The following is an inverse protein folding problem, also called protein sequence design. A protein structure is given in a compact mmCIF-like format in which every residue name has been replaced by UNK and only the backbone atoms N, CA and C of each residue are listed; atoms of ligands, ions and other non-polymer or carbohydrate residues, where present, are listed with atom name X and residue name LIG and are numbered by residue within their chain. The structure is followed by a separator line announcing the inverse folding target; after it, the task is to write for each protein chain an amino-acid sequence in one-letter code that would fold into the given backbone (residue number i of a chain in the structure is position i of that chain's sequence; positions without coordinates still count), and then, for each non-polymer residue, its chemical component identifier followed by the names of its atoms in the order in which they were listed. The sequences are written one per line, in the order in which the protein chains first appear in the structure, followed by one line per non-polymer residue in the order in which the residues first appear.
data_IF_431020504865
#
_entry.id   IF_431020504865
#
_cell.length_a   1.000
_cell.length_b   1.000
_cell.length_c   1.000
_cell.angle_alpha   90.00
_cell.angle_beta   90.00
_cell.angle_gamma   90.00
#
_symmetry.space_group_name_H-M   'P 1'
#
loop_
_entity.id
_entity.type
_entity.pdbx_description
1 polymer ?
#
# COMPACT_ATOMS: atom_id res chain seq x y z
N UNK A 1 29.50 32.63 3.91
CA UNK A 1 28.14 32.49 4.61
C UNK A 1 26.83 31.89 3.69
N UNK A 2 26.75 30.72 3.91
CA UNK A 2 26.25 30.00 3.31
C UNK A 2 25.08 29.21 3.74
N UNK A 3 23.60 29.60 3.65
CA UNK A 3 22.60 28.88 4.18
C UNK A 3 22.67 27.64 3.65
N UNK A 4 22.50 26.52 4.54
CA UNK A 4 21.87 25.19 4.10
C UNK A 4 20.60 25.12 3.94
N UNK A 5 19.49 24.77 2.86
CA UNK A 5 18.48 24.73 3.08
C UNK A 5 18.42 23.11 3.83
N UNK A 6 17.41 23.39 4.87
CA UNK A 6 17.31 21.97 5.76
C UNK A 6 16.06 21.43 4.65
N UNK A 7 16.30 20.95 3.83
CA UNK A 7 15.04 19.80 2.78
C UNK A 7 14.15 19.33 3.77
N UNK A 8 12.71 19.62 3.98
CA UNK A 8 11.82 19.18 4.52
C UNK A 8 11.53 17.66 4.74
N UNK A 9 11.69 16.58 5.54
CA UNK A 9 11.12 15.49 5.51
C UNK A 9 9.50 15.67 5.47
N UNK A 10 8.88 14.73 4.37
CA UNK A 10 7.26 14.74 4.62
C UNK A 10 7.20 14.79 5.93
N UNK A 11 5.47 14.63 5.96
CA UNK A 11 4.79 14.95 7.19
C UNK A 11 4.73 13.73 8.15
N UNK A 12 5.79 12.70 7.38
CA UNK A 12 6.18 11.48 8.38
C UNK A 12 6.76 11.31 9.36
N UNK A 13 7.85 13.01 9.31
CA UNK A 13 8.90 13.26 9.74
C UNK A 13 9.06 14.12 10.78
N UNK A 14 8.23 14.94 11.16
CA UNK A 14 7.78 16.13 12.07
C UNK A 14 7.42 16.20 13.43
N UNK A 15 7.35 15.05 14.13
CA UNK A 15 6.74 14.88 15.38
C UNK A 15 7.84 15.51 16.15
N UNK A 16 9.28 15.97 16.60
CA UNK A 16 10.06 16.45 16.96
C UNK A 16 10.87 17.58 17.23
N UNK A 17 10.02 18.57 16.40
CA UNK A 17 10.60 19.19 16.29
C UNK A 17 9.61 20.76 17.68
N UNK A 18 9.07 19.98 18.48
CA UNK A 18 8.06 20.95 19.88
C UNK A 18 8.37 20.06 21.18
N UNK A 19 9.06 18.97 21.48
CA UNK A 19 9.43 18.79 23.06
C UNK A 19 8.43 18.28 23.65
N UNK A 20 6.94 17.90 23.31
CA UNK A 20 5.64 17.29 23.91
C UNK A 20 5.14 16.43 22.97
N UNK A 21 5.04 15.30 23.50
CA UNK A 21 4.49 13.86 23.12
C UNK A 21 3.11 14.69 22.26
N UNK A 22 2.42 14.40 21.78
CA UNK A 22 0.91 13.80 21.52
C UNK A 22 0.50 12.63 21.68
N UNK A 23 -0.27 13.66 23.19
CA UNK A 23 -0.93 12.61 24.06
C UNK A 23 -2.47 12.28 23.45
N UNK A 24 -2.38 11.12 22.57
CA UNK A 24 -3.32 10.25 22.03
C UNK A 24 -4.14 9.58 23.29
N UNK A 25 -4.37 10.11 24.17
CA UNK A 25 -4.83 9.21 24.98
C UNK A 25 -5.66 10.01 26.40
N UNK A 26 -7.25 10.26 26.31
CA UNK A 26 -7.73 10.39 27.04
C UNK A 26 -9.16 11.03 26.90
N UNK A 27 -9.93 10.40 25.95
CA UNK A 27 -10.99 10.34 26.37
C UNK A 27 -11.50 9.31 27.45
N UNK A 28 -12.20 10.11 28.10
CA UNK A 28 -12.02 8.94 29.71
C UNK A 28 -13.43 8.14 29.61
N UNK A 29 -12.58 7.36 30.20
CA UNK A 29 -13.88 5.94 30.26
C UNK A 29 -13.94 6.07 32.17
N UNK A 30 -14.67 6.80 32.61
CA UNK A 30 -15.25 6.72 34.26
C UNK A 30 -15.22 5.12 34.47
N UNK A 31 -13.73 4.39 35.27
CA UNK A 31 -13.91 3.48 36.21
C UNK A 31 -14.28 3.22 37.86
N UNK A 32 -15.28 3.74 37.58
CA UNK A 32 -16.43 2.58 38.76
C UNK A 32 -16.93 2.26 38.70
N UNK A 33 -17.36 1.06 38.81
CA UNK A 33 -18.47 0.20 39.40
C UNK A 33 -18.06 -1.45 38.97
N UNK A 34 -17.57 -2.08 40.15
CA UNK A 34 -17.17 -3.48 40.52
C UNK A 34 -18.55 -4.25 40.59
N UNK A 35 -18.90 -4.83 39.66
CA UNK A 35 -19.81 -6.22 40.10
C UNK A 35 -19.62 -7.20 40.23
N UNK A 36 -19.23 -8.42 41.29
CA UNK A 36 -18.85 -9.81 41.37
C UNK A 36 -19.89 -10.63 40.40
N UNK A 37 -19.47 -11.82 40.52
CA UNK A 37 -19.73 -12.70 39.49
C UNK A 37 -21.00 -13.46 40.91
N UNK A 38 -22.19 -13.96 40.04
CA UNK A 38 -22.99 -15.09 40.95
C UNK A 38 -23.05 -16.28 39.72
N UNK A 39 -22.64 -17.09 40.42
CA UNK A 39 -22.84 -18.62 39.52
C UNK A 39 -24.17 -19.17 39.67
N UNK A 40 -24.80 -19.75 38.42
CA UNK A 40 -25.35 -20.88 38.46
C UNK A 40 -25.40 -21.73 37.56
N UNK A 41 -25.35 -23.28 38.09
CA UNK A 41 -25.78 -24.28 37.45
C UNK A 41 -27.13 -24.45 36.50
N UNK A 42 -26.93 -25.56 36.04
CA UNK A 42 -27.94 -26.81 35.93
C UNK A 42 -28.38 -26.16 34.33
N UNK A 43 -28.84 -27.31 33.12
CA UNK A 43 -28.55 -28.58 32.96
C UNK A 43 -29.13 -28.95 32.02
N UNK A 44 -28.52 -30.44 31.72
CA UNK A 44 -28.54 -31.70 30.67
C UNK A 44 -29.51 -31.33 29.72
N UNK A 45 -29.20 -32.05 28.49
CA UNK A 45 -29.38 -32.46 27.47
C UNK A 45 -30.25 -33.79 27.14
N UNK A 46 -31.09 -34.59 26.62
CA UNK A 46 -30.98 -34.39 24.76
C UNK A 46 -32.37 -34.76 24.26
N UNK A 47 -32.32 -34.87 23.14
CA UNK A 47 -33.18 -35.98 22.08
C UNK A 47 -33.31 -35.11 20.75
N UNK A 48 -32.66 -36.44 19.84
CA UNK A 48 -32.77 -36.41 18.06
C UNK A 48 -34.04 -36.81 17.71
N UNK A 49 -34.27 -36.51 16.08
CA UNK A 49 -34.94 -37.25 15.51
C UNK A 49 -34.99 -37.02 14.25
N UNK A 50 -34.47 -37.42 13.36
CA UNK A 50 -34.50 -38.09 12.07
C UNK A 50 -35.17 -37.66 11.29
N UNK A 51 -35.24 -36.81 10.17
CA UNK A 51 -36.30 -37.65 8.63
C UNK A 51 -36.46 -36.40 7.57
N UNK A 52 -35.83 -36.65 6.49
CA UNK A 52 -36.85 -36.43 5.37
C UNK A 52 -36.38 -35.78 4.18
N UNK A 53 -35.80 -36.36 3.35
CA UNK A 53 -35.08 -35.85 1.90
C UNK A 53 -36.49 -35.42 0.72
N UNK A 54 -36.60 -34.36 0.43
CA UNK A 54 -37.45 -34.30 -1.03
C UNK A 54 -36.30 -33.56 -1.61
N UNK A 55 -36.48 -34.13 -2.54
CA UNK A 55 -35.76 -33.48 -4.10
C UNK A 55 -37.22 -32.81 -5.07
N UNK A 56 -36.73 -31.86 -5.30
CA UNK A 56 -38.04 -31.31 -6.25
C UNK A 56 -37.48 -30.55 -7.20
N UNK A 57 -37.05 -31.02 -8.29
CA UNK A 57 -37.14 -30.61 -10.03
C UNK A 57 -38.10 -29.64 -10.27
N UNK A 58 -37.93 -28.48 -10.41
CA UNK A 58 -39.21 -28.47 -11.05
C UNK A 58 -38.07 -27.06 -12.37
N UNK A 59 -39.06 -27.56 -13.46
CA UNK A 59 -38.60 -26.86 -15.22
C UNK A 59 -39.10 -25.79 -15.13
N UNK A 60 -38.09 -24.93 -16.33
CA UNK A 60 -38.35 -23.48 -16.81
C UNK A 60 -39.79 -23.40 -17.90
N UNK A 61 -40.00 -22.35 -17.25
CA UNK A 61 -41.36 -21.79 -18.50
C UNK A 61 -40.97 -20.58 -18.98
N UNK A 62 -40.88 -20.49 -20.18
CA UNK A 62 -39.92 -19.35 -21.27
C UNK A 62 -41.86 -18.41 -21.60
N UNK A 63 -41.94 -17.26 -21.15
CA UNK A 63 -43.01 -16.58 -21.08
C UNK A 63 -42.08 -14.93 -21.52
N UNK A 64 -42.49 -15.07 -22.96
CA UNK A 64 -42.63 -13.80 -23.74
C UNK A 64 -43.55 -12.82 -23.92
N UNK A 65 -42.82 -11.92 -23.57
CA UNK A 65 -44.09 -10.20 -23.44
C UNK A 65 -43.40 -9.40 -23.90
N UNK A 66 -43.97 -9.23 -25.06
CA UNK A 66 -43.91 -7.95 -25.73
C UNK A 66 -43.33 -6.25 -25.58
N UNK A 67 -42.71 -5.79 -26.21
CA UNK A 67 -42.45 -4.49 -26.84
C UNK A 67 -42.81 -3.61 -25.77
N UNK A 68 -41.29 -2.85 -24.83
CA UNK A 68 -41.81 -1.60 -24.90
C UNK A 68 -40.01 -1.10 -25.13
N UNK A 69 -40.51 -0.39 -25.68
CA UNK A 69 -38.69 0.43 -26.50
C UNK A 69 -38.23 1.70 -25.12
N UNK A 70 -37.91 0.97 -24.23
CA UNK A 70 -37.71 1.73 -23.03
C UNK A 70 -35.42 2.09 -23.94
N UNK A 71 -36.11 3.40 -24.42
CA UNK A 71 -34.65 4.10 -24.33
C UNK A 71 -33.50 3.75 -23.32
N UNK A 72 -32.59 2.91 -23.71
CA UNK A 72 -31.44 2.76 -22.68
C UNK A 72 -30.40 4.08 -22.37
N UNK A 73 -31.34 4.76 -21.56
CA UNK A 73 -30.01 5.39 -20.49
C UNK A 73 -29.31 4.26 -20.05
N UNK A 74 -28.03 4.21 -20.29
CA UNK A 74 -27.04 3.80 -20.30
C UNK A 74 -26.28 4.31 -18.82
N UNK A 75 -27.25 4.01 -18.13
CA UNK A 75 -27.10 4.70 -16.38
C UNK A 75 -25.69 4.11 -15.88
N UNK A 76 -24.81 5.60 -16.29
CA UNK A 76 -23.60 5.58 -15.29
C UNK A 76 -23.32 4.63 -13.82
N UNK A 77 -22.44 4.05 -14.14
CA UNK A 77 -22.52 3.36 -12.79
C UNK A 77 -21.93 4.00 -12.41
N UNK A 78 -21.62 3.99 -10.48
CA UNK A 78 -21.44 4.80 -9.55
C UNK A 78 -19.91 4.47 -9.47
N UNK A 79 -18.73 5.32 -8.70
CA UNK A 79 -17.44 4.54 -8.49
C UNK A 79 -17.84 4.06 -7.32
N UNK A 80 -17.33 2.61 -7.26
CA UNK A 80 -17.80 1.64 -5.98
C UNK A 80 -16.22 2.26 -4.92
N UNK A 81 -17.21 3.05 -3.76
CA UNK A 81 -16.50 3.52 -2.39
C UNK A 81 -15.95 2.35 -1.62
N UNK A 82 -16.39 0.97 -2.21
CA UNK A 82 -16.21 -0.14 -1.45
C UNK A 82 -14.51 -0.56 -1.81
N UNK A 83 -14.33 -0.72 -2.82
CA UNK A 83 -13.31 -0.59 -3.96
C UNK A 83 -12.23 -0.64 -2.99
N UNK A 84 -10.91 -1.63 -2.55
CA UNK A 84 -10.11 -1.65 -1.33
C UNK A 84 -9.00 -2.22 -2.53
N UNK A 85 -8.04 -1.01 -2.81
CA UNK A 85 -6.95 -1.04 -3.67
C UNK A 85 -5.70 -2.06 -3.27
N UNK A 86 -6.05 -1.94 -1.63
CA UNK A 86 -5.29 -2.96 -0.72
C UNK A 86 -5.80 -4.21 -0.54
N UNK A 87 -6.68 -4.85 -0.95
CA UNK A 87 -7.44 -6.31 -1.24
C UNK A 87 -6.19 -7.18 -1.66
N UNK A 88 -6.44 -8.24 -0.71
CA UNK A 88 -5.32 -9.21 -0.85
C UNK A 88 -6.27 -10.07 -2.20
N UNK A 89 -5.17 -10.80 -2.97
CA UNK A 89 -5.69 -11.48 -3.99
C UNK A 89 -5.24 -13.19 -3.79
N UNK A 90 -5.34 -14.14 -5.00
CA UNK A 90 -4.43 -15.34 -4.98
C UNK A 90 -3.53 -15.23 -5.45
N UNK A 91 -2.72 -14.40 -6.14
CA UNK A 91 -1.51 -14.34 -6.56
C UNK A 91 -0.78 -13.28 -5.84
N UNK A 92 -1.00 -12.70 -4.50
CA UNK A 92 -0.13 -12.15 -3.45
C UNK A 92 0.10 -13.17 -3.07
N UNK A 93 0.50 -14.80 -3.18
CA UNK A 93 0.78 -15.68 -2.02
C UNK A 93 1.49 -17.09 -3.43
N UNK A 94 2.84 -16.33 -3.50
CA UNK A 94 3.75 -17.39 -4.18
C UNK A 94 3.97 -18.38 -3.54
N UNK A 95 3.81 -19.51 -3.24
CA UNK A 95 4.44 -20.75 -3.04
C UNK A 95 5.89 -20.92 -2.58
N UNK A 96 6.78 -21.54 -1.84
CA UNK A 96 8.62 -21.51 -1.79
C UNK A 96 8.56 -22.02 -3.08
N UNK A 97 9.58 -21.24 -3.97
CA UNK A 97 10.06 -21.39 -5.36
C UNK A 97 11.28 -22.50 -5.07
N UNK A 98 11.63 -23.24 -6.14
CA UNK A 98 13.22 -23.55 -6.22
C UNK A 98 14.04 -22.31 -6.51
N UNK A 99 15.01 -21.99 -5.99
CA UNK A 99 16.03 -21.04 -6.28
C UNK A 99 17.39 -21.64 -7.14
N UNK A 100 17.62 -21.05 -8.00
CA UNK A 100 19.11 -21.80 -8.28
C UNK A 100 20.27 -22.09 -7.90
N UNK A 101 20.66 -22.63 -7.37
CA UNK A 101 21.92 -23.09 -6.58
C UNK A 101 23.78 -21.67 -7.46
N UNK A 102 24.39 -21.45 -6.48
CA UNK A 102 25.64 -21.09 -7.09
C UNK A 102 25.60 -19.22 -6.79
N UNK A 103 27.06 -18.82 -6.61
CA UNK A 103 27.45 -18.02 -6.08
C UNK A 103 26.47 -16.25 -6.42
N UNK A 104 25.91 -15.57 -5.56
CA UNK A 104 25.23 -14.04 -5.11
C UNK A 104 26.41 -13.14 -6.01
N UNK A 105 25.39 -12.53 -6.82
CA UNK A 105 26.12 -10.76 -6.74
C UNK A 105 25.28 -9.76 -7.01
N UNK A 106 24.85 -9.05 -6.80
CA UNK A 106 24.35 -7.89 -6.83
C UNK A 106 24.81 -6.31 -6.69
N UNK A 107 24.80 -5.68 -7.66
CA UNK A 107 25.49 -4.19 -7.25
C UNK A 107 23.96 -3.45 -7.16
N UNK A 108 23.66 -2.70 -5.79
CA UNK A 108 22.45 -2.13 -5.25
C UNK A 108 22.17 -0.39 -5.59
N UNK A 109 21.43 0.06 -4.72
CA UNK A 109 21.12 1.82 -5.57
C UNK A 109 22.29 2.43 -5.11
N UNK A 110 22.74 1.96 -4.15
CA UNK A 110 23.98 2.88 -3.28
C UNK A 110 24.96 2.86 -3.83
N UNK A 111 25.39 1.92 -5.37
CA UNK A 111 26.62 1.03 -5.77
C UNK A 111 27.19 0.44 -5.02
N UNK A 112 26.99 -0.14 -4.37
CA UNK A 112 27.32 -1.26 -3.77
C UNK A 112 27.51 -2.53 -3.66
N UNK A 113 28.28 -3.41 -4.42
CA UNK A 113 28.26 -4.47 -4.89
C UNK A 113 28.33 -5.87 -3.43
N UNK A 114 27.23 -6.66 -3.47
CA UNK A 114 27.79 -7.68 -2.83
C UNK A 114 27.38 -9.02 -3.45
N UNK A 115 28.52 -9.67 -2.44
CA UNK A 115 28.99 -10.80 -3.45
C UNK A 115 29.16 -11.85 -1.96
N UNK A 116 28.35 -13.03 -2.54
CA UNK A 116 28.62 -14.16 -1.47
C UNK A 116 29.27 -15.23 -2.42
N UNK A 117 30.15 -16.70 -2.13
CA UNK A 117 29.78 -17.84 -2.54
C UNK A 117 28.96 -18.85 -2.89
N UNK A 118 27.71 -18.32 -2.59
CA UNK A 118 26.22 -19.36 -2.49
C UNK A 118 25.09 -18.31 -2.35
N UNK A 119 24.19 -18.52 -2.92
CA UNK A 119 22.79 -17.81 -3.07
C UNK A 119 22.54 -17.94 -1.45
N UNK A 120 22.24 -16.55 -0.84
CA UNK A 120 21.42 -16.25 0.52
C UNK A 120 20.65 -17.13 0.64
N UNK A 121 20.90 -17.35 2.01
CA UNK A 121 19.59 -18.52 2.60
C UNK A 121 18.72 -17.82 3.94
N UNK A 122 19.44 -16.87 4.65
CA UNK A 122 19.09 -16.57 6.21
C UNK A 122 18.90 -14.82 5.78
N UNK A 123 17.65 -14.37 5.13
CA UNK A 123 17.54 -13.03 4.33
C UNK A 123 16.68 -12.42 5.58
N UNK A 124 17.38 -11.37 6.29
CA UNK A 124 16.50 -10.65 6.97
C UNK A 124 16.54 -9.12 6.14
N UNK A 125 15.09 -8.83 6.34
CA UNK A 125 14.51 -7.76 5.55
C UNK A 125 13.98 -6.34 6.11
N UNK A 126 13.45 -5.43 5.70
CA UNK A 126 12.69 -4.54 5.88
C UNK A 126 11.21 -5.29 5.03
N UNK A 127 10.26 -4.37 5.89
CA UNK A 127 8.61 -4.75 5.22
C UNK A 127 8.33 -4.61 3.63
N UNK A 128 9.01 -3.46 3.34
CA UNK A 128 8.62 -2.96 1.78
C UNK A 128 9.36 -4.30 1.09
N UNK A 129 10.79 -4.56 1.37
CA UNK A 129 11.66 -5.96 0.57
C UNK A 129 11.02 -7.06 1.19
N UNK A 130 10.66 -7.43 1.85
CA UNK A 130 9.77 -8.93 2.82
C UNK A 130 8.78 -9.17 1.80
N UNK A 131 7.79 -8.06 1.59
CA UNK A 131 6.78 -8.32 0.94
C UNK A 131 6.73 -8.18 -0.13
N UNK A 132 7.68 -7.19 -1.01
CA UNK A 132 8.07 -7.57 -2.47
C UNK A 132 8.46 -9.26 -2.14
N UNK A 133 9.46 -9.47 -1.85
CA UNK A 133 10.20 -10.69 -2.28
C UNK A 133 9.25 -12.03 -1.88
N UNK A 134 9.07 -11.56 -0.51
CA UNK A 134 7.75 -13.20 -0.42
C UNK A 134 7.05 -13.12 -1.51
N UNK A 135 6.25 -12.31 -2.19
CA UNK A 135 5.88 -12.43 -3.40
C UNK A 135 6.23 -13.15 -4.64
N UNK A 136 7.70 -13.04 -4.73
CA UNK A 136 8.44 -14.11 -5.27
C UNK A 136 8.83 -15.56 -4.67
N UNK A 137 8.04 -15.55 -3.66
CA UNK A 137 8.32 -17.14 -2.74
C UNK A 137 9.49 -16.96 -1.77
N UNK A 138 10.23 -15.86 -2.09
CA UNK A 138 11.29 -15.63 -1.26
C UNK A 138 11.13 -15.68 0.56
N UNK A 139 11.02 -16.02 1.05
CA UNK A 139 10.31 -16.27 2.65
C UNK A 139 11.40 -15.62 3.74
N UNK A 140 12.11 -14.16 4.02
CA UNK A 140 12.97 -13.85 5.16
C UNK A 140 12.68 -14.58 6.28
N UNK A 141 13.77 -14.58 7.20
CA UNK A 141 14.16 -15.06 8.53
C UNK A 141 13.35 -14.35 9.53
N UNK A 142 14.02 -13.18 9.44
CA UNK A 142 13.39 -11.83 10.00
C UNK A 142 12.61 -11.19 9.43
N UNK A 143 12.19 -9.99 10.00
CA UNK A 143 11.61 -8.53 9.69
C UNK A 143 11.69 -7.50 10.42
N UNK A 144 12.07 -6.10 10.08
CA UNK A 144 11.94 -4.89 10.68
C UNK A 144 10.79 -4.11 9.85
N UNK A 145 9.75 -3.57 10.77
CA UNK A 145 8.71 -2.88 9.85
C UNK A 145 8.57 -1.53 10.65
N UNK A 146 7.70 -0.66 10.72
CA UNK A 146 7.87 0.80 11.05
C UNK A 146 6.13 0.36 12.09
N UNK A 147 5.47 -0.74 12.20
CA UNK A 147 4.34 -0.94 13.05
C UNK A 147 4.57 -2.44 13.23
N UNK A 148 3.78 -2.86 14.24
CA UNK A 148 3.95 -4.67 14.35
C UNK A 148 3.55 -5.11 13.05
N UNK A 149 4.53 -5.74 12.92
CA UNK A 149 4.13 -7.11 11.48
C UNK A 149 3.10 -7.63 11.45
N UNK A 150 2.36 -7.88 12.38
CA UNK A 150 0.54 -8.22 12.09
C UNK A 150 -0.15 -7.65 11.99
N UNK A 151 0.28 -6.09 11.83
CA UNK A 151 -0.96 -5.18 11.51
C UNK A 151 -0.50 -4.51 10.62
N UNK A 152 0.60 -4.65 9.72
CA UNK A 152 1.32 -3.68 9.05
C UNK A 152 0.26 -3.96 7.56
N UNK A 153 -0.15 -2.83 6.91
CA UNK A 153 -0.43 -2.80 5.92
C UNK A 153 -0.05 -3.64 4.54
N UNK A 154 1.22 -3.49 4.56
CA UNK A 154 2.42 -3.33 3.74
C UNK A 154 2.11 -5.15 3.23
N UNK A 155 2.64 -5.68 5.06
CA UNK A 155 2.86 -7.27 4.92
C UNK A 155 1.48 -8.00 5.15
N UNK A 156 0.11 -7.34 4.79
CA UNK A 156 -1.12 -7.80 5.19
C UNK A 156 -1.92 -8.94 4.15
N UNK A 157 -0.77 -9.11 3.13
CA UNK A 157 -0.90 -10.08 1.99
C UNK A 157 -0.03 -11.23 2.27
N UNK A 158 0.83 -11.42 3.13
CA UNK A 158 2.07 -12.29 3.16
C UNK A 158 1.80 -13.44 4.39
N UNK A 159 2.41 -14.55 3.80
CA UNK A 159 2.19 -15.22 4.97
C UNK A 159 3.82 -15.18 6.19
N UNK A 160 3.49 -14.78 7.01
CA UNK A 160 4.36 -14.53 8.50
C UNK A 160 4.25 -15.42 9.60
N UNK A 161 4.05 -16.71 9.32
CA UNK A 161 4.55 -17.77 10.10
C UNK A 161 5.99 -18.09 9.85
N UNK A 162 6.12 -18.23 11.15
CA UNK A 162 7.54 -18.76 11.49
C UNK A 162 8.99 -17.29 11.11
N UNK A 163 8.52 -16.21 11.00
CA UNK A 163 9.29 -14.91 10.48
C UNK A 163 9.55 -14.45 11.94
N UNK A 164 10.54 -14.00 12.11
CA UNK A 164 10.85 -13.36 13.70
C UNK A 164 10.43 -11.48 13.32
N UNK A 165 10.14 -10.98 14.38
CA UNK A 165 10.31 -9.40 14.20
C UNK A 165 11.94 -9.27 14.58
N UNK A 166 12.55 -8.29 14.15
CA UNK A 166 13.91 -7.15 14.88
C UNK A 166 13.41 -6.02 14.42
N UNK A 167 12.24 -5.41 14.80
CA UNK A 167 11.70 -4.15 15.03
C UNK A 167 10.36 -3.62 14.48
N UNK A 168 9.42 -2.84 15.55
CA UNK A 168 8.31 -2.98 15.21
C UNK A 168 8.14 -1.38 15.57
N UNK A 169 9.13 -0.33 15.07
CA UNK A 169 8.55 0.78 15.24
C UNK A 169 9.67 1.48 14.13
N UNK A 170 9.41 2.59 13.79
CA UNK A 170 9.93 3.75 12.84
C UNK A 170 11.64 3.90 13.65
N UNK A 171 12.47 3.65 12.70
CA UNK A 171 13.69 3.68 13.01
C UNK A 171 14.51 2.55 14.10
N UNK A 172 13.62 1.54 14.41
CA UNK A 172 14.38 0.63 15.60
C UNK A 172 14.53 -0.51 15.12
N UNK A 173 15.90 -0.99 15.58
CA UNK A 173 16.60 -2.66 14.91
C UNK A 173 16.84 -3.41 16.04
N UNK A 174 16.43 -4.57 16.15
CA UNK A 174 17.20 -4.98 17.13
C UNK A 174 18.62 -5.48 17.16
N UNK A 175 19.36 -5.08 17.41
CA UNK A 175 21.22 -5.54 16.75
C UNK A 175 21.44 -6.80 17.15
N UNK A 176 21.22 -7.44 19.01
CA UNK A 176 21.31 -7.84 18.99
C UNK A 176 20.77 -9.82 18.57
N UNK A 177 19.06 -9.27 18.49
CA UNK A 177 18.20 -10.53 18.05
C UNK A 177 18.80 -10.57 16.31
N UNK A 178 19.70 -9.95 15.74
CA UNK A 178 19.31 -10.25 14.39
C UNK A 178 20.72 -10.67 14.19
N UNK A 179 21.86 -10.25 15.11
CA UNK A 179 23.28 -11.13 15.17
C UNK A 179 22.89 -12.82 15.78
N UNK A 180 22.22 -13.10 16.60
CA UNK A 180 21.77 -14.12 16.86
C UNK A 180 20.88 -14.92 15.61
N UNK A 181 20.22 -14.59 15.52
CA UNK A 181 19.69 -15.14 13.82
C UNK A 181 20.78 -15.60 12.85
N UNK A 182 22.03 -15.32 12.90
CA UNK A 182 23.03 -15.54 12.05
C UNK A 182 22.84 -15.55 10.29
N UNK A 183 22.32 -14.19 9.83
CA UNK A 183 22.04 -13.53 8.93
C UNK A 183 23.11 -13.73 7.67
N UNK A 184 22.72 -14.41 6.82
CA UNK A 184 23.94 -14.30 5.49
C UNK A 184 23.55 -12.75 4.83
N UNK A 185 22.04 -12.55 4.56
CA UNK A 185 22.00 -11.15 4.13
C UNK A 185 21.04 -10.33 4.78
N UNK A 186 21.10 -8.81 4.63
CA UNK A 186 19.88 -7.81 5.46
C UNK A 186 19.64 -7.15 3.86
N UNK A 187 18.49 -7.03 3.60
CA UNK A 187 17.89 -6.39 2.29
C UNK A 187 17.13 -5.28 3.15
N UNK A 188 17.27 -3.70 2.88
CA UNK A 188 16.45 -2.85 2.76
C UNK A 188 15.82 -1.87 1.56
N UNK A 189 14.58 -1.26 1.67
CA UNK A 189 14.58 -0.38 0.32
C UNK A 189 15.51 1.03 0.94
N UNK A 190 16.19 0.89 -0.32
CA UNK A 190 16.99 2.36 -0.34
C UNK A 190 15.95 3.67 -0.92
N UNK A 191 15.70 4.79 -0.40
CA UNK A 191 15.47 5.72 -0.85
C UNK A 191 16.54 6.79 -1.27
N UNK A 192 16.58 6.86 -2.14
CA UNK A 192 18.26 8.22 -2.64
C UNK A 192 17.43 9.37 -2.60
N UNK A 193 16.41 10.05 -2.73
CA UNK A 193 15.97 11.26 -1.96
C UNK A 193 16.49 11.82 -0.72
N UNK A 194 16.37 10.46 -0.10
CA UNK A 194 16.72 10.87 1.57
C UNK A 194 17.98 10.33 1.98
N UNK A 195 18.63 9.31 1.10
CA UNK A 195 20.01 8.65 1.74
C UNK A 195 19.57 8.05 2.41
N UNK A 196 18.02 6.84 2.62
CA UNK A 196 17.44 6.12 3.76
C UNK A 196 17.52 4.75 3.20
N UNK A 197 17.96 4.13 4.32
CA UNK A 197 18.52 2.63 3.82
C UNK A 197 17.22 1.87 5.13
N UNK A 198 16.38 1.54 4.69
CA UNK A 198 15.13 0.30 5.39
C UNK A 198 14.57 1.60 6.53
N UNK A 199 13.83 2.73 6.11
CA UNK A 199 13.59 3.69 7.45
C UNK A 199 14.60 3.37 8.44
N UNK A 200 15.45 3.05 8.48
CA UNK A 200 16.59 3.16 9.88
C UNK A 200 17.19 4.46 9.74
N UNK A 201 18.00 4.58 8.67
CA UNK A 201 19.13 6.19 8.83
C UNK A 201 17.94 7.49 7.92
N UNK A 202 18.31 8.67 8.28
CA UNK A 202 18.29 9.58 7.72
C UNK A 202 19.84 10.16 7.16
N UNK A 203 19.52 10.91 6.08
CA UNK A 203 20.95 11.80 5.51
C UNK A 203 21.59 11.77 6.60
N UNK A 204 21.78 12.37 7.95
CA UNK A 204 22.46 12.69 8.61
C UNK A 204 22.85 11.66 10.19
N UNK A 205 22.71 10.55 9.11
CA UNK A 205 23.17 9.58 10.40
C UNK A 205 22.94 7.85 9.90
N UNK A 206 24.14 7.62 9.55
CA UNK A 206 24.53 6.23 8.63
C UNK A 206 24.56 5.44 9.76
N UNK A 207 25.18 5.59 10.64
CA UNK A 207 25.82 4.46 12.08
C UNK A 207 24.55 2.81 12.33
N UNK A 208 23.49 3.08 11.85
CA UNK A 208 22.44 1.54 12.21
C UNK A 208 23.01 1.32 11.33
N UNK A 209 23.16 1.59 9.77
CA UNK A 209 23.24 0.90 8.85
C UNK A 209 24.51 0.22 8.77
N UNK A 210 25.47 0.97 9.10
CA UNK A 210 26.76 0.86 9.10
C UNK A 210 27.27 -0.59 10.29
N UNK A 211 26.01 -0.43 11.76
CA UNK A 211 26.28 -1.35 12.65
C UNK A 211 25.53 -2.68 11.93
N UNK A 212 24.61 -2.59 11.02
CA UNK A 212 23.79 -4.02 10.45
C UNK A 212 25.34 -4.46 9.60
N UNK A 213 25.60 -3.70 8.68
CA UNK A 213 26.68 -4.24 8.05
C UNK A 213 28.16 -4.97 8.76
N UNK A 214 27.90 -4.68 10.13
CA UNK A 214 28.96 -5.78 10.35
C UNK A 214 28.34 -7.25 11.20
N UNK A 215 27.27 -7.13 10.97
CA UNK A 215 25.99 -8.27 11.03
C UNK A 215 26.33 -8.95 9.71
N UNK A 216 25.49 -8.55 8.72
CA UNK A 216 26.01 -9.25 7.51
C UNK A 216 26.10 -8.12 6.71
N UNK A 217 26.29 -8.84 5.42
CA UNK A 217 26.02 -7.56 3.94
C UNK A 217 24.56 -6.92 3.85
N UNK A 218 25.04 -5.35 3.76
CA UNK A 218 23.42 -5.28 3.08
C UNK A 218 23.53 -4.99 2.08
N UNK A 219 22.09 -4.81 1.54
CA UNK A 219 21.49 -4.36 -0.09
C UNK A 219 21.15 -3.75 0.16
N UNK A 220 20.70 -2.44 -0.78
CA UNK A 220 19.66 -1.10 -0.72
C UNK A 220 18.74 -1.79 -1.96
N UNK A 221 17.67 -1.96 -1.92
CA UNK A 221 16.97 -1.92 -3.28
C UNK A 221 16.86 -0.70 -3.60
N UNK A 222 16.56 0.07 -4.47
CA UNK A 222 16.04 1.33 -5.03
C UNK A 222 14.95 1.74 -5.16
N UNK A 223 14.35 2.26 -4.31
CA UNK A 223 13.11 3.06 -4.63
C UNK A 223 13.29 4.25 -5.49
N UNK A 224 12.48 3.75 -6.97
CA UNK A 224 12.78 4.84 -7.52
C UNK A 224 11.55 6.40 -7.33
N UNK A 225 11.84 7.67 -6.85
CA UNK A 225 11.10 7.98 -6.73
C UNK A 225 10.61 9.09 -7.88
N UNK A 226 10.29 8.71 -9.17
CA UNK A 226 9.81 8.77 -10.54
C UNK A 226 8.86 7.97 -10.87
N UNK A 227 9.17 7.01 -10.12
CA UNK A 227 8.26 5.78 -11.14
C UNK A 227 7.96 4.17 -10.10
N UNK A 228 7.44 3.91 -9.05
CA UNK A 228 6.71 3.09 -8.74
C UNK A 228 6.87 1.81 -9.51
N UNK A 229 6.57 1.56 -10.76
CA UNK A 229 6.73 0.40 -11.96
C UNK A 229 8.19 0.10 -11.90
N UNK A 230 9.04 1.23 -11.95
CA UNK A 230 10.92 0.54 -11.81
C UNK A 230 11.02 -0.14 -10.49
N UNK A 231 10.27 0.89 -9.51
CA UNK A 231 11.01 -0.25 -8.24
C UNK A 231 10.50 -1.91 -7.97
N UNK A 232 9.16 -1.74 -8.49
CA UNK A 232 8.61 -2.85 -9.02
C UNK A 232 9.49 -3.70 -9.76
N UNK A 233 9.93 -3.53 -10.77
CA UNK A 233 10.99 -4.30 -11.62
C UNK A 233 12.70 -4.08 -11.06
N UNK A 234 12.77 -3.65 -10.03
CA UNK A 234 14.00 -3.98 -9.17
C UNK A 234 14.04 -4.27 -8.12
N UNK A 235 12.51 -4.82 -7.47
CA UNK A 235 12.27 -6.00 -7.03
C UNK A 235 12.57 -7.16 -7.74
N UNK A 236 12.05 -7.74 -8.78
CA UNK A 236 11.76 -8.76 -9.70
C UNK A 236 13.12 -8.79 -9.81
N UNK A 237 13.90 -7.71 -10.54
CA UNK A 237 15.53 -8.42 -10.51
C UNK A 237 16.12 -8.72 -9.55
N UNK A 238 16.31 -8.22 -8.53
CA UNK A 238 16.39 -8.89 -7.29
C UNK A 238 16.13 -10.16 -6.98
N UNK A 239 14.36 -10.30 -6.96
CA UNK A 239 14.56 -12.01 -6.88
C UNK A 239 14.97 -13.03 -7.64
N UNK A 240 15.30 -12.42 -9.22
CA UNK A 240 16.06 -12.91 -10.12
C UNK A 240 17.34 -13.41 -9.99
N UNK A 241 18.13 -12.08 -9.27
CA UNK A 241 19.55 -12.31 -8.91
C UNK A 241 19.73 -13.48 -7.64
N UNK A 242 18.68 -13.39 -6.69
CA UNK A 242 18.08 -14.49 -5.32
C UNK A 242 18.31 -16.14 -6.22
N UNK A 243 18.22 -16.34 -7.47
CA UNK A 243 17.87 -17.57 -8.35
C UNK A 243 16.46 -17.98 -8.68
N UNK A 244 15.51 -16.91 -8.66
CA UNK A 244 14.05 -17.20 -8.85
C UNK A 244 13.97 -17.21 -10.26
N UNK A 245 13.63 -18.42 -10.82
CA UNK A 245 13.00 -18.75 -12.07
C UNK A 245 11.63 -17.40 -12.52
N UNK A 246 11.84 -16.10 -13.03
CA UNK A 246 10.52 -15.67 -13.52
C UNK A 246 10.12 -16.24 -14.18
N UNK A 247 10.14 -16.97 -15.07
CA UNK A 247 9.76 -17.26 -16.52
C UNK A 247 8.77 -18.81 -16.28
N UNK A 248 9.08 -19.29 -14.62
CA UNK A 248 7.74 -20.25 -14.18
C UNK A 248 6.44 -20.10 -14.64
N UNK A 249 5.64 -20.45 -14.89
CA UNK A 249 3.91 -20.19 -15.50
C UNK A 249 3.19 -19.60 -14.57
N UNK A 250 3.62 -19.50 -12.99
CA UNK A 250 2.85 -18.84 -11.90
C UNK A 250 3.47 -17.47 -12.04
N UNK A 251 4.78 -17.18 -11.84
CA UNK A 251 4.96 -15.77 -12.39
C UNK A 251 5.02 -14.67 -13.23
N UNK A 252 5.03 -16.00 -14.23
CA UNK A 252 4.99 -15.57 -15.98
C UNK A 252 3.06 -15.01 -16.23
N UNK A 253 2.34 -15.70 -15.61
CA UNK A 253 1.02 -15.04 -15.68
C UNK A 253 0.77 -14.11 -14.62
N UNK A 254 1.36 -14.05 -13.64
CA UNK A 254 1.25 -12.61 -12.80
C UNK A 254 2.22 -11.41 -13.08
N UNK A 255 3.12 -12.06 -13.82
CA UNK A 255 3.47 -10.57 -14.93
C UNK A 255 2.37 -9.99 -15.91
N UNK A 256 1.69 -10.92 -16.60
CA UNK A 256 1.26 -10.78 -17.69
C UNK A 256 0.18 -9.88 -16.88
N UNK A 257 -0.53 -10.36 -16.32
CA UNK A 257 -1.89 -9.85 -15.46
C UNK A 257 -1.54 -8.41 -15.48
N UNK A 258 -0.63 -8.20 -14.67
CA UNK A 258 0.13 -6.61 -14.44
C UNK A 258 0.12 -5.93 -15.81
N UNK A 259 0.87 -6.61 -16.69
CA UNK A 259 0.84 -5.50 -18.15
C UNK A 259 -0.32 -5.52 -18.74
N UNK A 260 -1.06 -6.21 -18.52
CA UNK A 260 -3.07 -6.35 -19.09
C UNK A 260 -3.15 -5.20 -17.75
N UNK A 261 -3.07 -5.03 -16.94
CA UNK A 261 -3.57 -4.00 -15.56
C UNK A 261 -3.33 -2.70 -16.44
N UNK A 262 -1.76 -1.96 -16.15
CA UNK A 262 -1.33 -1.27 -17.01
C UNK A 262 -1.84 -0.94 -18.06
N UNK A 263 -2.19 -1.71 -19.45
CA UNK A 263 -2.65 -1.62 -20.70
C UNK A 263 -4.00 -0.87 -20.57
N UNK A 264 -4.79 -1.71 -19.80
CA UNK A 264 -6.17 -0.86 -19.27
C UNK A 264 -6.22 -0.14 -18.92
N UNK A 265 -5.36 0.12 -18.04
CA UNK A 265 -5.04 1.92 -17.39
C UNK A 265 -4.74 2.84 -18.38
N UNK A 266 -3.95 2.83 -19.04
CA UNK A 266 -3.44 3.69 -20.48
C UNK A 266 -4.83 4.03 -20.90
N UNK A 267 -5.33 3.15 -21.72
CA UNK A 267 -6.69 2.67 -22.51
C UNK A 267 -7.78 3.61 -21.73
N UNK A 268 -8.02 3.36 -20.36
CA UNK A 268 -8.69 4.13 -19.77
C UNK A 268 -8.77 5.55 -19.83
N UNK A 269 -7.74 6.18 -19.72
CA UNK A 269 -6.94 7.19 -19.40
C UNK A 269 -7.18 8.28 -20.54
N UNK A 270 -6.54 6.88 -21.56
CA UNK A 270 -6.65 7.97 -22.97
C UNK A 270 -8.84 8.64 -23.16
N UNK A 271 -9.20 7.39 -22.64
CA UNK A 271 -11.00 7.65 -23.44
C UNK A 271 -11.42 8.50 -21.98
N UNK A 272 -10.73 9.02 -21.12
CA UNK A 272 -11.47 9.56 -20.38
C UNK A 272 -10.42 10.97 -19.75
N UNK A 273 -10.11 11.71 -20.77
CA UNK A 273 -9.16 12.66 -20.93
C UNK A 273 -10.01 13.87 -20.65
N UNK A 274 -11.20 14.14 -20.43
CA UNK A 274 -12.45 14.86 -19.64
C UNK A 274 -11.80 15.21 -18.47
N UNK A 275 -11.57 14.07 -17.57
CA UNK A 275 -11.24 13.84 -16.03
C UNK A 275 -9.79 14.47 -15.52
N UNK A 276 -10.09 15.26 -14.45
CA UNK A 276 -8.71 15.25 -13.70
C UNK A 276 -8.89 14.42 -12.52
N UNK A 277 -7.89 13.85 -11.53
CA UNK A 277 -7.90 13.19 -10.05
C UNK A 277 -6.92 14.15 -9.94
N UNK A 278 -7.43 13.83 -8.34
CA UNK A 278 -6.25 14.75 -7.07
C UNK A 278 -6.07 13.59 -5.99
N UNK A 279 -4.65 13.80 -5.75
CA UNK A 279 -4.39 13.20 -4.63
C UNK A 279 -4.33 13.74 -3.17
N UNK A 280 -5.18 13.48 -2.11
CA UNK A 280 -5.66 13.90 -0.97
C UNK A 280 -5.43 13.03 0.14
N UNK A 281 -4.88 13.79 0.72
CA UNK A 281 -4.98 13.31 2.25
C UNK A 281 -5.25 14.38 3.73
N UNK A 282 -6.48 14.16 3.54
CA UNK A 282 -7.19 15.20 4.81
C UNK A 282 -6.86 14.95 6.29
N UNK A 283 -6.53 16.07 7.11
CA UNK A 283 -6.03 15.89 8.13
C UNK A 283 -6.22 17.08 9.21
N UNK A 284 -5.73 17.75 9.78
CA UNK A 284 -5.90 19.32 10.64
C UNK A 284 -6.24 20.33 9.13
N UNK A 285 -5.46 20.03 8.23
CA UNK A 285 -5.58 20.77 6.76
C UNK A 285 -6.23 19.51 5.42
N UNK A 286 -6.55 20.09 4.64
CA UNK A 286 -6.47 19.12 3.68
C UNK A 286 -4.75 19.34 3.00
N UNK A 287 -4.33 18.12 2.65
CA UNK A 287 -2.57 17.87 2.27
C UNK A 287 -3.03 17.70 0.65
N UNK A 288 -2.70 18.36 0.11
CA UNK A 288 -3.19 18.14 -1.87
C UNK A 288 -1.12 17.82 -2.14
N UNK A 289 -1.49 16.74 -3.03
CA UNK A 289 -0.14 16.41 -3.65
C UNK A 289 0.29 16.93 -4.79
N UNK A 290 1.50 17.18 -4.82
CA UNK A 290 1.99 17.27 -6.10
C UNK A 290 2.38 16.41 -6.75
N UNK A 291 1.65 16.08 -8.24
CA UNK A 291 1.93 14.37 -8.67
C UNK A 291 3.09 14.18 -9.31
N UNK A 292 3.88 14.96 -9.41
CA UNK A 292 5.20 14.96 -9.91
C UNK A 292 6.31 14.72 -8.58
N UNK A 293 5.79 14.78 -7.35
CA UNK A 293 6.78 14.38 -6.64
C UNK A 293 6.37 12.70 -6.21
N UNK A 294 5.75 12.10 -6.47
CA UNK A 294 5.18 11.19 -5.96
C UNK A 294 5.44 10.10 -7.31
N UNK A 295 5.68 8.79 -7.18
CA UNK A 295 6.31 7.81 -7.85
C UNK A 295 5.00 7.24 -8.67
N UNK A 296 3.78 6.73 -7.40
CA UNK A 296 3.60 6.35 -8.10
C UNK A 296 2.25 7.46 -9.45
N UNK A 297 1.86 8.04 -9.22
CA UNK A 297 0.77 9.16 -9.55
C UNK A 297 1.95 10.16 -10.92
N UNK A 298 3.02 10.02 -10.68
CA UNK A 298 4.19 9.89 -12.00
C UNK A 298 3.76 9.10 -12.95
N UNK A 299 3.62 7.74 -12.54
CA UNK A 299 3.25 6.84 -13.39
C UNK A 299 1.91 7.03 -13.60
N UNK A 300 1.45 7.42 -13.12
CA UNK A 300 -0.57 7.76 -13.80
C UNK A 300 -0.04 8.40 -14.70
N UNK A 301 0.01 9.89 -14.24
CA UNK A 301 0.29 10.79 -15.31
C UNK A 301 1.08 10.37 -16.98
N UNK A 302 2.06 9.83 -16.75
CA UNK A 302 2.93 8.78 -17.65
C UNK A 302 2.22 8.20 -18.58
N UNK A 303 1.21 7.50 -18.03
CA UNK A 303 0.23 6.44 -18.27
C UNK A 303 -1.08 6.95 -18.99
N UNK A 304 -1.15 8.45 -18.64
CA UNK A 304 -2.34 9.97 -19.64
C UNK A 304 -3.17 10.47 -18.74
N UNK A 305 -3.51 9.60 -17.53
CA UNK A 305 -4.13 10.24 -16.36
C UNK A 305 -3.71 11.99 -16.29
N UNK A 306 -4.60 12.65 -16.21
CA UNK A 306 -4.60 14.69 -15.87
C UNK A 306 -4.43 14.26 -14.64
N UNK A 307 -3.79 15.01 -14.00
CA UNK A 307 -4.00 15.01 -12.64
C UNK A 307 -3.49 16.95 -12.03
N UNK A 308 -4.59 17.09 -10.74
CA UNK A 308 -4.31 18.41 -10.72
C UNK A 308 -2.98 18.32 -9.60
N UNK A 309 -2.62 19.61 -10.35
CA UNK A 309 -1.16 20.51 -9.79
C UNK A 309 -1.53 21.57 -8.92
N UNK A 310 -1.22 21.67 -7.63
CA UNK A 310 -1.40 22.67 -7.01
C UNK A 310 -0.57 23.79 -7.49
N UNK A 311 -0.82 25.11 -7.24
CA UNK A 311 0.49 25.68 -7.12
C UNK A 311 1.09 26.23 -5.83
N UNK A 312 2.19 25.63 -6.25
CA UNK A 312 3.35 25.24 -5.52
C UNK A 312 3.13 24.14 -4.04
N UNK A 313 4.04 23.84 -3.78
CA UNK A 313 4.12 22.89 -2.34
C UNK A 313 4.54 23.98 -0.98
N UNK A 314 4.32 23.00 0.15
CA UNK A 314 5.48 23.88 1.27
C UNK A 314 6.45 22.72 1.36
N UNK A 315 6.63 21.99 1.09
CA UNK A 315 7.67 21.41 1.55
C UNK A 315 8.25 20.14 0.31
N UNK A 316 8.03 20.49 -1.18
CA UNK A 316 8.34 20.12 -1.74
C UNK A 316 7.33 18.60 -2.80
N UNK A 317 6.55 18.10 -1.60
CA UNK A 317 5.54 17.34 -2.20
C UNK A 317 4.09 17.69 -1.94
N UNK A 318 3.67 18.16 -0.64
CA UNK A 318 2.06 18.69 -0.29
C UNK A 318 2.23 20.00 -0.67
N UNK A 319 0.90 20.58 -0.85
CA UNK A 319 0.42 21.78 -0.54
C UNK A 319 -0.78 21.35 0.55
N UNK A 320 -0.38 22.36 1.52
CA UNK A 320 -1.84 22.78 2.64
C UNK A 320 -2.79 23.58 2.36
N UNK A 321 -3.74 22.97 2.30
CA UNK A 321 -4.88 23.90 2.25
C UNK A 321 -5.94 23.90 3.16
N UNK A 322 -6.31 24.91 3.50
CA UNK A 322 -6.91 24.90 4.82
C UNK A 322 -8.55 24.53 4.35
N UNK A 323 -9.13 23.81 5.21
CA UNK A 323 -10.61 23.41 5.29
C UNK A 323 -11.33 24.54 4.56
N UNK A 324 -11.07 26.19 4.83
CA UNK A 324 -12.53 27.17 3.99
C UNK A 324 -11.61 27.35 2.59
N UNK A 325 -10.92 26.47 2.13
CA UNK A 325 -10.26 27.27 1.04
C UNK A 325 -9.90 25.84 0.26
N UNK A 326 -10.01 25.00 0.21
CA UNK A 326 -10.46 23.70 0.08
C UNK A 326 -11.07 22.97 -1.55
N UNK A 327 -12.41 24.10 -1.35
CA UNK A 327 -13.15 24.39 -2.44
C UNK A 327 -12.58 24.82 -3.39
N UNK A 328 -11.30 25.36 -3.75
CA UNK A 328 -10.30 25.34 -4.57
C UNK A 328 -9.92 24.39 -5.40
N UNK A 329 -9.64 23.39 -4.93
CA UNK A 329 -9.17 22.07 -4.98
C UNK A 329 -10.34 21.48 -6.06
N UNK A 330 -10.03 21.74 -7.91
CA UNK A 330 -10.94 21.00 -8.40
C UNK A 330 -10.93 19.81 -9.10
N UNK A 331 -11.56 18.61 -8.49
CA UNK A 331 -10.97 17.07 -9.61
C UNK A 331 -11.85 16.63 -9.97
N UNK A 332 -11.89 15.60 -10.81
CA UNK A 332 -13.20 15.12 -10.75
C UNK A 332 -13.30 13.68 -10.02
N UNK A 333 -11.95 12.45 -9.85
CA UNK A 333 -11.78 11.54 -8.84
C UNK A 333 -10.82 12.27 -8.15
N UNK A 334 -10.75 11.93 -6.45
CA UNK A 334 -10.31 12.33 -5.83
C UNK A 334 -9.61 10.74 -4.96
N UNK A 335 -8.01 10.61 -5.45
CA UNK A 335 -7.36 9.43 -4.95
C UNK A 335 -7.02 10.32 -3.29
N UNK A 336 -7.83 9.06 -2.28
CA UNK A 336 -7.56 10.00 -0.73
C UNK A 336 -6.96 8.95 -0.15
N UNK A 337 -5.87 9.49 0.37
CA UNK A 337 -5.00 9.17 1.37
C UNK A 337 -5.75 8.97 3.03
N UNK A 338 -5.50 7.66 3.21
CA UNK A 338 -6.19 7.55 4.13
C UNK A 338 -5.47 6.45 5.25
N UNK A 339 -4.72 6.46 6.46
CA UNK A 339 -3.75 5.70 7.07
C UNK A 339 -4.71 4.79 7.43
N UNK A 340 -4.69 3.18 6.43
CA UNK A 340 -5.68 1.98 6.55
C UNK A 340 -4.95 1.19 8.38
N UNK A 341 -3.43 1.92 8.61
CA UNK A 341 -3.12 1.04 9.59
C UNK A 341 -3.74 1.46 11.25
N UNK A 342 -4.61 2.62 11.45
CA UNK A 342 -5.38 3.01 12.11
C UNK A 342 -6.73 2.95 12.01
N UNK A 343 -7.05 2.66 10.71
CA UNK A 343 -8.85 2.76 10.88
C UNK A 343 -9.32 1.49 10.00
N UNK A 344 -9.07 0.29 10.31
CA UNK A 344 -9.79 -1.21 10.09
C UNK A 344 -11.21 -0.64 9.86
N UNK A 345 -11.54 0.28 10.63
CA UNK A 345 -13.46 0.44 10.71
C UNK A 345 -13.76 2.12 9.85
N UNK A 346 -12.91 2.35 9.44
CA UNK A 346 -13.29 3.76 8.37
C UNK A 346 -13.71 3.20 6.71
N UNK A 347 -14.64 3.36 6.87
CA UNK A 347 -15.28 3.04 5.48
C UNK A 347 -14.90 4.33 4.38
N UNK A 348 -14.51 4.85 3.35
CA UNK A 348 -14.18 6.02 2.62
C UNK A 348 -15.49 6.82 2.56
N UNK A 349 -16.41 5.91 2.28
CA UNK A 349 -17.45 7.25 1.96
C UNK A 349 -18.45 7.72 3.77
N UNK A 350 -17.20 7.80 5.01
CA UNK A 350 -17.54 8.50 6.00
C UNK A 350 -16.41 9.38 6.17
N UNK A 351 -15.43 9.40 5.29
CA UNK A 351 -13.93 10.30 5.74
C UNK A 351 -14.67 12.28 5.93
N UNK A 352 -15.24 12.01 4.38
CA UNK A 352 -15.97 13.34 4.18
C UNK A 352 -16.89 14.02 5.30
N UNK A 353 -17.78 13.23 5.94
CA UNK A 353 -18.16 13.90 7.36
C UNK A 353 -17.25 13.85 8.66
N UNK A 354 -16.03 13.13 8.43
CA UNK A 354 -14.94 13.63 9.54
C UNK A 354 -14.27 14.86 9.80
N UNK A 355 -14.46 15.48 8.08
CA UNK A 355 -13.50 16.68 7.75
C UNK A 355 -14.24 18.05 7.40
N UNK A 356 -14.22 19.31 7.46
CA UNK A 356 -15.23 20.15 7.54
C UNK A 356 -14.91 20.44 5.86
N UNK A 357 -15.76 21.07 5.24
CA UNK A 357 -15.38 21.27 3.79
C UNK A 357 -15.06 20.25 2.88
N UNK A 358 -14.21 19.12 3.08
CA UNK A 358 -14.08 17.97 2.67
C UNK A 358 -14.85 17.95 1.49
N UNK A 359 -16.06 17.85 1.77
CA UNK A 359 -17.26 17.32 0.74
C UNK A 359 -17.36 18.70 -0.08
N UNK A 360 -16.74 20.07 0.05
CA UNK A 360 -16.55 20.86 -0.90
C UNK A 360 -15.97 20.32 -2.22
N UNK A 361 -15.11 19.87 -2.61
CA UNK A 361 -14.05 19.17 -3.12
C UNK A 361 -15.27 18.53 -4.23
N UNK A 362 -15.51 18.80 -5.84
CA UNK A 362 -15.99 18.47 -6.93
C UNK A 362 -16.42 16.73 -6.76
N UNK A 363 -15.16 16.36 -6.84
CA UNK A 363 -14.64 14.80 -6.61
C UNK A 363 -15.72 14.17 -5.58
N UNK A 364 -15.25 14.49 -4.43
CA UNK A 364 -15.72 14.31 -2.84
C UNK A 364 -17.53 13.92 -3.10
N UNK A 365 -18.00 15.75 -3.23
CA UNK A 365 -19.25 16.17 -3.46
C UNK A 365 -20.39 14.73 -3.99
N UNK A 366 -19.85 14.47 -5.36
CA UNK A 366 -20.23 13.39 -6.12
C UNK A 366 -20.21 11.63 -6.16
N UNK A 367 -18.96 11.79 -4.57
CA UNK A 367 -18.70 10.63 -4.11
C UNK A 367 -17.61 9.50 -5.24
N UNK A 368 -16.93 10.72 -5.95
CA UNK A 368 -15.99 9.95 -7.33
C UNK A 368 -14.77 9.82 -6.29
N UNK A 369 -14.62 9.01 -5.32
CA UNK A 369 -12.96 9.15 -4.34
C UNK A 369 -13.00 7.37 -4.79
N UNK A 370 -11.39 7.76 -4.53
CA UNK A 370 -10.71 6.12 -4.85
C UNK A 370 -10.07 6.03 -3.39
N UNK A 371 -9.60 4.78 -2.67
CA UNK A 371 -8.64 4.60 -1.34
C UNK A 371 -7.29 5.01 -2.11
N UNK A 372 -6.38 5.69 -2.16
CA UNK A 372 -4.90 5.73 -2.19
C UNK A 372 -4.08 4.77 -1.25
N UNK A 373 -3.18 3.58 -1.92
CA UNK A 373 -2.82 2.82 -1.33
C UNK A 373 -1.52 3.21 -1.18
N UNK A 374 -1.17 4.24 -0.44
CA UNK A 374 0.03 4.73 -0.53
C UNK A 374 0.98 3.90 0.48
N UNK A 375 2.49 2.87 -0.37
CA UNK A 375 3.29 2.22 0.59
C UNK A 375 2.67 1.10 -0.01
N UNK A 376 1.56 0.70 -0.99
CA UNK A 376 1.24 -0.93 -1.60
C UNK A 376 3.09 -1.58 -1.65
N UNK A 377 2.35 -2.80 -1.39
CA UNK A 377 3.53 -3.63 -2.19
C UNK A 377 4.21 -3.42 -3.04
N UNK A 378 5.33 -3.31 -3.58
CA UNK A 378 6.00 -3.25 -4.62
C UNK A 378 6.40 -4.57 -5.56
N UNK A 379 5.18 -5.22 -5.62
CA UNK A 379 5.15 -6.02 -6.65
C UNK A 379 4.38 -6.07 -7.34
N UNK A 380 4.62 -7.15 -8.84
CA UNK A 380 3.54 -7.21 -9.60
C UNK A 380 2.22 -8.07 -9.25
N UNK A 381 2.11 -8.77 -8.59
CA UNK A 381 0.88 -9.25 -7.84
C UNK A 381 0.32 -8.43 -7.11
N UNK A 382 0.93 -7.49 -6.34
CA UNK A 382 0.27 -6.77 -5.52
C UNK A 382 -0.32 -5.13 -6.24
N UNK A 383 0.33 -4.89 -7.04
CA UNK A 383 -0.12 -3.22 -7.75
C UNK A 383 -1.04 -3.40 -8.81
N UNK A 384 -0.59 -4.84 -9.22
CA UNK A 384 -1.82 -5.07 -10.19
C UNK A 384 -3.22 -4.41 -9.61
N UNK A 385 -3.85 -5.33 -8.55
CA UNK A 385 -5.00 -5.03 -8.05
C UNK A 385 -5.03 -3.37 -7.83
N UNK A 386 -4.46 -2.61 -7.40
CA UNK A 386 -4.29 -1.30 -7.00
C UNK A 386 -4.63 -0.77 -8.59
N UNK A 387 -3.62 -1.06 -10.05
CA UNK A 387 -4.36 -0.43 -10.93
C UNK A 387 -5.66 -0.76 -11.80
N UNK A 388 -6.03 -2.00 -11.37
CA UNK A 388 -7.36 -2.30 -11.53
C UNK A 388 -8.49 -1.34 -11.15
N UNK A 389 -8.20 -1.19 -9.81
CA UNK A 389 -9.33 -0.16 -9.02
C UNK A 389 -9.28 1.01 -9.16
N UNK A 390 -8.12 1.48 -9.64
CA UNK A 390 -8.33 2.98 -9.78
C UNK A 390 -8.36 3.03 -11.58
N UNK A 391 -8.35 1.98 -12.55
CA UNK A 391 -9.00 2.01 -13.48
C UNK A 391 -10.61 2.24 -13.85
N UNK A 392 -11.03 1.09 -13.00
CA UNK A 392 -12.61 0.78 -12.78
C UNK A 392 -12.94 2.11 -12.37
N UNK A 393 -12.19 3.11 -11.34
CA UNK A 393 -12.98 4.01 -10.60
C UNK A 393 -12.91 5.23 -11.57
N UNK A 394 -12.05 5.48 -12.41
CA UNK A 394 -11.51 6.19 -13.56
C UNK A 394 -12.87 5.99 -15.24
N UNK A 395 -12.95 4.82 -15.12
CA UNK A 395 -13.95 4.58 -16.08
C UNK A 395 -15.66 4.87 -15.71
N UNK A 396 -15.52 4.91 -14.53
CA UNK A 396 -17.22 4.89 -13.89
C UNK A 396 -17.23 6.57 -13.60
N UNK A 397 -16.39 7.40 -13.07
CA UNK A 397 -16.48 8.63 -12.97
C UNK A 397 -17.02 9.50 -13.87
N UNK A 398 -17.82 10.48 -13.88
CA UNK A 398 -18.06 11.73 -14.20
C UNK A 398 -17.50 12.93 -14.24
N UNK A 399 -17.60 13.35 -15.59
CA UNK A 399 -16.93 15.23 -15.32
C UNK A 399 -17.70 15.90 -14.30
N UNK A 400 -17.03 16.50 -13.55
CA UNK A 400 -17.86 17.05 -12.60
C UNK A 400 -17.26 18.70 -11.93
N UNK A 401 -16.41 18.68 -12.91
CA UNK A 401 -15.52 20.03 -13.00
C UNK A 401 -15.67 20.85 -14.04
N UNK A 402 -15.84 22.03 -13.57
CA UNK A 402 -16.21 23.19 -14.43
C UNK A 402 -15.07 23.79 -14.84
N UNK A 403 -14.58 23.66 -16.59
CA UNK A 403 -14.05 24.13 -17.42
C UNK A 403 -13.93 25.93 -16.99
#
# INVERSE_FOLDING_TARGET
MGHREEGALGPYLDTRKNGAPLDIGHLGLDESRHVTPTSSRFGSAPRALTGGIAVLVLLAAAACSSGTTDTDDAGTQAVDLNANPAACSANDRVDSVDRASGPFTYTDGRGRTVSLDAQPTRIIADEESAAALMSYGIKPIAIWSTTPMGTSPILSCSDLTGIESVGETWGTFDFEKAASLDPDLVIGEFNPRFGQFGKLTTTADSSKADTIDRIAPTLGVTLDTTSTAKTIENYAGLASSLGVDLDTPQLADIKSDYDAAVTNFKKVASERQDLTGVGVWPLDVAYVLDPSADPDFSDYESWGLKMYTPDGTDDGYWKKVSWENVSSVDADVAFVYHDVANASDVKLADIPSRYPGFDTISAVEKQQMVLWDYGANKSYSRYTNTIDVYADAMSKAQKVTTE
#
